data_IF_798767807994
#
_entry.id   IF_798767807994
#
_cell.length_a   1.000
_cell.length_b   1.000
_cell.length_c   1.000
_cell.angle_alpha   90.00
_cell.angle_beta   90.00
_cell.angle_gamma   90.00
#
_symmetry.space_group_name_H-M   'P 1'
#
loop_
_entity.id
_entity.type
_entity.pdbx_description
1 polymer ?
#
# COMPACT_ATOMS: atom_id res chain seq x y z
N UNK A 1 -1.83 -10.25 18.08
CA UNK A 1 -0.91 -8.39 18.56
C UNK A 1 -1.48 -7.55 17.44
N UNK A 2 -2.40 -6.52 17.92
CA UNK A 2 -3.05 -5.71 17.02
C UNK A 2 -1.60 -5.29 15.87
N UNK A 3 -2.04 -5.52 14.66
CA UNK A 3 -1.53 -5.00 13.48
C UNK A 3 -1.50 -3.35 13.42
N UNK A 4 -0.23 -2.79 13.01
CA UNK A 4 -0.01 -1.14 13.07
C UNK A 4 0.85 -0.82 11.83
N UNK A 5 0.37 0.24 11.57
CA UNK A 5 1.11 0.89 10.33
C UNK A 5 2.24 1.55 10.38
N UNK A 6 3.44 1.56 10.04
CA UNK A 6 4.89 1.95 10.69
C UNK A 6 5.06 3.19 9.53
N UNK A 7 4.95 2.75 8.22
CA UNK A 7 5.43 3.44 7.02
C UNK A 7 3.99 3.17 5.98
N UNK A 8 4.10 4.76 5.34
CA UNK A 8 3.92 4.65 4.03
C UNK A 8 4.67 5.34 2.96
N UNK A 9 4.90 4.89 1.60
CA UNK A 9 5.13 5.63 0.76
C UNK A 9 4.32 5.44 -0.70
N UNK A 10 4.22 7.00 -1.03
CA UNK A 10 3.76 6.94 -2.55
C UNK A 10 4.88 7.18 -3.65
N UNK A 11 4.50 6.36 -4.82
CA UNK A 11 5.90 6.48 -6.04
C UNK A 11 5.46 7.39 -6.55
N UNK A 12 4.05 7.88 -7.05
CA UNK A 12 3.70 8.68 -7.66
C UNK A 12 2.97 8.28 -8.73
N UNK A 13 3.08 6.88 -8.79
CA UNK A 13 2.72 6.42 -9.95
C UNK A 13 3.73 5.73 -10.78
N UNK A 14 4.69 6.00 -10.14
CA UNK A 14 6.09 5.28 -11.47
C UNK A 14 5.96 3.75 -11.48
N UNK A 15 5.23 2.98 -10.74
CA UNK A 15 4.65 1.71 -11.03
C UNK A 15 3.94 0.95 -10.71
N UNK A 16 2.86 -0.16 -11.15
CA UNK A 16 1.70 -0.57 -10.62
C UNK A 16 1.34 -0.65 -9.63
N UNK A 17 2.15 -0.57 -8.34
CA UNK A 17 1.92 -0.17 -7.10
C UNK A 17 1.71 0.78 -6.89
N UNK A 18 1.11 1.70 -6.69
CA UNK A 18 1.40 3.31 -6.07
C UNK A 18 2.13 3.35 -4.94
N UNK A 19 1.01 2.97 -3.75
CA UNK A 19 1.37 2.67 -2.37
C UNK A 19 1.84 1.63 -1.85
N UNK A 20 3.11 1.61 -0.97
CA UNK A 20 3.36 0.44 -0.23
C UNK A 20 3.31 0.88 1.20
N UNK A 21 2.65 -0.07 1.72
CA UNK A 21 2.18 0.14 3.12
C UNK A 21 2.79 -0.73 4.08
N UNK A 22 3.89 -0.56 5.49
CA UNK A 22 4.61 -0.90 5.86
C UNK A 22 3.77 -1.20 7.34
N UNK A 23 3.85 -2.61 7.83
CA UNK A 23 3.33 -3.16 8.90
C UNK A 23 4.01 -3.23 10.21
N UNK A 24 3.59 -3.39 11.50
CA UNK A 24 4.28 -3.94 12.53
C UNK A 24 5.11 -5.02 12.55
N UNK A 25 4.52 -5.86 12.00
CA UNK A 25 4.59 -7.62 12.18
C UNK A 25 5.91 -7.97 10.91
N UNK A 26 6.47 -7.07 10.37
CA UNK A 26 7.15 -6.97 9.03
C UNK A 26 6.47 -7.51 7.46
N UNK A 27 5.28 -7.05 7.69
CA UNK A 27 4.38 -7.42 6.11
C UNK A 27 4.53 -6.18 5.78
N UNK A 28 4.11 -5.74 4.47
CA UNK A 28 3.51 -5.21 3.49
C UNK A 28 2.69 -5.10 2.62
N UNK A 29 1.94 -3.95 2.69
CA UNK A 29 0.63 -4.25 1.47
C UNK A 29 0.84 -3.40 0.21
N UNK A 30 0.60 -3.53 -0.73
CA UNK A 30 0.85 -2.78 -2.08
C UNK A 30 -0.14 -2.54 -2.69
N UNK A 31 -0.52 -1.20 -3.43
CA UNK A 31 -1.97 -0.88 -3.58
C UNK A 31 -1.64 -0.22 -5.08
N UNK A 32 -2.32 -0.24 -6.03
CA UNK A 32 -2.63 0.78 -7.02
C UNK A 32 -2.92 1.80 -6.59
N UNK A 33 -3.50 2.96 -7.30
CA UNK A 33 -4.28 4.49 -7.08
C UNK A 33 -5.59 4.14 -6.86
N UNK A 34 -6.05 3.27 -6.99
CA UNK A 34 -7.53 2.41 -7.20
C UNK A 34 -7.73 0.60 -6.98
N UNK A 35 -7.21 0.36 -5.54
CA UNK A 35 -7.44 -0.93 -4.99
C UNK A 35 -8.58 -2.07 -5.62
N UNK A 36 -9.87 -0.52 -5.70
CA UNK A 36 -10.88 -1.42 -5.72
C UNK A 36 -11.29 -1.58 -6.95
N UNK A 37 -10.85 -1.16 -7.95
CA UNK A 37 -10.90 -0.94 -9.63
C UNK A 37 -10.34 -2.46 -10.00
N UNK A 38 -11.60 -3.24 -10.48
CA UNK A 38 -11.22 -4.53 -11.72
C UNK A 38 -10.52 -3.96 -12.69
N UNK A 39 -9.75 -2.89 -13.34
CA UNK A 39 -8.71 -2.01 -13.76
C UNK A 39 -7.44 -2.40 -13.29
N UNK A 40 -7.77 -1.75 -12.21
CA UNK A 40 -6.52 -1.80 -11.36
C UNK A 40 -5.32 -2.67 -11.10
N UNK A 41 -4.18 -2.79 -12.06
CA UNK A 41 -2.85 -3.38 -12.25
C UNK A 41 -2.51 -3.68 -10.23
N UNK A 42 -2.45 -4.89 -10.14
CA UNK A 42 -2.62 -5.08 -8.67
C UNK A 42 -3.27 -4.20 -7.55
N UNK A 43 -4.45 -4.88 -7.32
CA UNK A 43 -5.92 -5.10 -6.67
C UNK A 43 -5.15 -4.71 -4.79
N UNK A 44 -4.59 -5.91 -4.42
CA UNK A 44 -3.68 -6.10 -3.12
C UNK A 44 -2.43 -6.91 -3.74
N UNK A 45 -1.14 -6.90 -3.02
CA UNK A 45 -0.25 -7.72 -3.27
C UNK A 45 0.44 -7.61 -1.89
N UNK A 46 1.25 -9.16 -1.54
CA UNK A 46 1.86 -9.23 -0.25
C UNK A 46 3.32 -9.46 -0.36
N UNK A 47 3.24 -9.90 -2.10
CA UNK A 47 4.89 -10.55 -2.03
C UNK A 47 5.55 -9.71 -2.65
N UNK A 48 6.90 -9.42 -2.02
CA UNK A 48 7.68 -8.80 -2.24
C UNK A 48 8.18 -8.44 -3.43
N UNK A 49 7.92 -7.24 -4.38
CA UNK A 49 8.44 -6.88 -5.85
C UNK A 49 10.18 -7.16 -5.62
N UNK A 50 10.56 -8.19 -6.82
CA UNK A 50 11.76 -8.48 -7.11
C UNK A 50 12.32 -7.12 -7.58
N UNK A 51 11.53 -6.22 -7.70
CA UNK A 51 12.20 -4.56 -8.32
C UNK A 51 10.88 -3.43 -7.67
N UNK A 52 11.34 -2.78 -6.79
CA UNK A 52 10.69 -1.56 -6.65
C UNK A 52 11.47 -0.54 -5.92
N UNK A 53 12.58 0.36 -5.70
CA UNK A 53 12.65 1.38 -4.75
C UNK A 53 11.57 2.30 -4.28
N UNK A 54 11.30 1.46 -3.26
CA UNK A 54 10.17 1.85 -2.09
C UNK A 54 10.60 3.17 -1.58
N UNK A 55 12.04 3.38 -1.28
CA UNK A 55 12.72 4.11 -1.13
C UNK A 55 12.77 5.47 -1.72
N UNK A 56 12.13 5.71 -2.88
CA UNK A 56 12.38 6.88 -3.48
C UNK A 56 10.88 7.56 -3.63
N UNK A 57 9.70 7.11 -2.67
CA UNK A 57 8.40 7.15 -2.75
C UNK A 57 8.54 8.61 -1.80
N UNK A 58 7.33 9.11 -1.80
CA UNK A 58 7.19 10.43 -0.74
C UNK A 58 6.26 10.01 0.35
N UNK A 59 6.70 9.85 1.63
CA UNK A 59 5.90 9.79 3.10
C UNK A 59 4.51 10.19 2.91
N UNK A 60 3.37 9.42 3.83
CA UNK A 60 2.50 10.25 3.44
C UNK A 60 1.64 9.52 5.12
N UNK A 61 0.70 10.56 5.58
CA UNK A 61 0.40 10.05 6.44
C UNK A 61 -1.54 8.90 5.92
N UNK A 62 -1.77 7.92 6.67
CA UNK A 62 -2.73 7.23 6.41
C UNK A 62 -4.46 8.39 5.66
N UNK A 63 -4.43 9.13 6.29
CA UNK A 63 -5.27 9.94 6.01
C UNK A 63 -5.11 11.32 4.87
N UNK A 64 -4.20 11.20 4.24
CA UNK A 64 -3.98 11.33 3.33
C UNK A 64 -3.91 10.70 1.83
N UNK A 65 -4.16 9.11 1.89
CA UNK A 65 -4.62 8.40 0.85
C UNK A 65 -6.10 8.90 0.38
N UNK A 66 -6.22 8.32 -0.87
CA UNK A 66 -7.83 7.94 -1.05
C UNK A 66 -8.10 7.03 -0.33
N UNK A 67 -9.80 7.36 -0.57
CA UNK A 67 -11.01 6.57 0.41
C UNK A 67 -10.67 5.00 0.16
N UNK A 68 -10.29 4.43 -1.13
CA UNK A 68 -10.12 3.55 -1.67
C UNK A 68 -8.92 2.81 -0.86
N UNK A 69 -7.76 3.82 -1.03
CA UNK A 69 -6.75 3.05 -0.50
C UNK A 69 -6.76 2.76 1.27
N UNK A 70 -7.74 3.33 1.42
CA UNK A 70 -7.40 3.51 2.95
C UNK A 70 -8.73 2.23 3.11
N UNK A 71 -9.52 2.49 2.53
CA UNK A 71 -10.64 0.92 2.83
C UNK A 71 -9.93 -0.29 2.55
N UNK A 72 -9.09 -0.42 1.47
CA UNK A 72 -7.89 -1.46 1.43
C UNK A 72 -7.23 -2.19 2.54
N UNK A 73 -6.68 -1.09 3.09
CA UNK A 73 -5.83 -0.96 3.99
C UNK A 73 -6.49 -1.48 5.11
N UNK A 74 -7.67 -1.06 5.78
CA UNK A 74 -8.33 -1.53 6.81
C UNK A 74 -8.92 -2.88 7.03
N UNK A 75 -9.33 -3.38 5.71
CA UNK A 75 -9.99 -4.56 5.32
C UNK A 75 -8.47 -5.61 6.04
N UNK A 76 -7.11 -5.32 4.97
CA UNK A 76 -6.08 -6.13 5.12
C UNK A 76 -5.88 -6.16 6.93
N UNK A 77 -6.03 -4.85 8.03
CA UNK A 77 -5.78 -5.24 9.32
C UNK A 77 -6.37 -5.70 10.36
N UNK A 78 -7.59 -6.42 9.54
CA UNK A 78 -8.50 -7.08 10.31
C UNK A 78 -9.07 -8.41 9.65
N UNK A 79 -8.21 -8.75 8.75
CA UNK A 79 -8.30 -10.40 7.56
C UNK A 79 -7.45 -10.93 8.64
#
# INVERSE_FOLDING_TARGET
>A
MEITIIRITDNGGKTCDRYTIYFSDDTMLMLSDNPLSPQGVCMSDNAKPEYIECDEGIERQFSQLPFEVQTAVQRYMHE
#
